data_IF_245692388631
#
_entry.id   IF_245692388631
#
_cell.length_a   1.000
_cell.length_b   1.000
_cell.length_c   1.000
_cell.angle_alpha   90.00
_cell.angle_beta   90.00
_cell.angle_gamma   90.00
#
_symmetry.space_group_name_H-M   'P 1'
#
loop_
_entity.id
_entity.type
_entity.pdbx_description
1 polymer ?
#
# COMPACT_ATOMS: atom_id res chain seq x y z
N UNK A 1 -31.85 17.45 -19.84
CA UNK A 1 -31.02 16.56 -19.05
C UNK A 1 -29.73 16.26 -19.61
N UNK A 2 -28.79 16.63 -19.13
CA UNK A 2 -27.29 16.36 -19.34
C UNK A 2 -26.68 15.41 -18.58
N UNK A 3 -26.65 14.49 -18.71
CA UNK A 3 -26.12 13.27 -17.27
C UNK A 3 -24.61 13.73 -17.64
N UNK A 4 -23.97 14.53 -16.59
CA UNK A 4 -22.63 14.43 -16.39
C UNK A 4 -22.41 13.13 -16.18
N UNK A 5 -21.32 12.66 -17.16
CA UNK A 5 -20.14 11.21 -16.37
C UNK A 5 -19.36 12.19 -15.16
N UNK A 6 -19.20 12.11 -14.04
CA UNK A 6 -18.18 12.39 -13.21
C UNK A 6 -17.21 11.10 -13.54
N UNK A 7 -15.99 11.21 -14.56
CA UNK A 7 -15.49 10.29 -14.37
C UNK A 7 -14.41 10.89 -13.66
N UNK A 8 -14.45 10.76 -12.21
CA UNK A 8 -13.49 10.41 -11.40
C UNK A 8 -12.18 10.24 -11.93
N UNK A 9 -11.32 10.67 -12.26
CA UNK A 9 -9.47 10.38 -12.33
C UNK A 9 -8.76 8.87 -11.23
N UNK A 10 -9.64 7.82 -11.68
CA UNK A 10 -9.21 6.45 -12.16
C UNK A 10 -7.68 6.30 -11.85
N UNK A 11 -7.02 7.01 -10.81
CA UNK A 11 -5.61 6.63 -10.86
C UNK A 11 -4.95 5.52 -10.05
N UNK A 12 -4.96 5.22 -11.08
CA UNK A 12 -3.94 3.72 -10.35
C UNK A 12 -2.62 3.86 -9.42
N UNK A 13 -2.83 3.68 -7.87
CA UNK A 13 -2.57 4.46 -6.92
C UNK A 13 -1.00 3.57 -6.91
N UNK A 14 -0.74 1.99 -7.48
CA UNK A 14 0.32 1.83 -7.61
C UNK A 14 0.38 0.94 -8.90
N UNK A 15 1.35 1.50 -10.27
CA UNK A 15 1.81 0.82 -11.27
C UNK A 15 2.62 -0.48 -11.02
N UNK A 16 2.94 -0.90 -9.76
CA UNK A 16 3.58 -2.20 -9.56
C UNK A 16 2.65 -2.90 -8.93
N UNK A 17 3.09 -4.27 -9.60
CA UNK A 17 2.23 -5.77 -9.40
C UNK A 17 3.29 -6.03 -7.86
N UNK A 18 2.82 -6.81 -6.75
CA UNK A 18 3.65 -7.48 -5.73
C UNK A 18 4.16 -8.17 -6.29
N UNK A 19 4.61 -8.55 -7.52
CA UNK A 19 6.03 -8.75 -8.42
C UNK A 19 6.70 -7.50 -9.12
N UNK A 20 7.96 -6.85 -8.59
CA UNK A 20 8.29 -5.94 -9.61
C UNK A 20 9.52 -6.02 -8.74
N UNK A 21 10.61 -4.51 -9.90
CA UNK A 21 11.76 -4.47 -8.62
C UNK A 21 11.55 -4.06 -7.33
N UNK A 22 12.66 -5.03 -6.77
CA UNK A 22 12.94 -5.23 -5.02
C UNK A 22 13.49 -3.60 -5.06
N UNK A 23 12.59 -2.85 -4.09
CA UNK A 23 13.25 -1.79 -3.54
C UNK A 23 15.43 -1.97 -3.26
N UNK A 24 15.72 -1.01 -3.76
CA UNK A 24 17.12 -0.69 -3.33
C UNK A 24 17.81 -0.10 -1.78
N UNK A 25 16.26 -0.10 -0.78
CA UNK A 25 16.23 0.33 0.63
C UNK A 25 16.74 -0.71 0.96
N UNK A 26 17.11 -0.71 2.20
CA UNK A 26 17.55 -1.58 3.68
C UNK A 26 16.46 -1.76 4.39
N UNK A 27 16.32 -3.27 5.10
CA UNK A 27 14.98 -3.35 5.53
C UNK A 27 15.08 -2.81 6.96
N UNK A 28 15.73 -1.98 7.24
CA UNK A 28 15.69 -1.49 8.61
C UNK A 28 15.15 -0.06 8.23
N UNK A 29 15.57 0.87 6.85
CA UNK A 29 14.94 1.59 6.81
C UNK A 29 13.41 1.44 5.96
N UNK A 30 13.37 0.29 5.70
CA UNK A 30 11.88 0.27 5.43
C UNK A 30 10.62 0.02 6.23
N UNK A 31 10.96 -0.41 7.71
CA UNK A 31 10.54 -0.73 9.07
C UNK A 31 10.58 0.63 9.91
N UNK A 32 11.51 2.01 9.65
CA UNK A 32 11.60 3.15 9.69
C UNK A 32 10.10 3.80 9.59
N UNK A 33 9.86 3.71 8.31
CA UNK A 33 8.55 4.43 7.28
C UNK A 33 7.41 3.69 8.00
N UNK A 34 7.62 2.24 7.85
CA UNK A 34 6.30 2.18 8.45
C UNK A 34 6.16 1.76 9.87
N UNK A 35 7.43 2.90 11.14
CA UNK A 35 6.99 3.21 11.90
C UNK A 35 6.50 4.83 12.06
N UNK A 36 6.91 5.46 11.29
CA UNK A 36 6.62 6.46 10.65
C UNK A 36 5.79 7.24 9.54
N UNK A 37 5.05 6.39 9.55
CA UNK A 37 3.97 7.06 7.91
C UNK A 37 2.93 7.80 8.45
N UNK A 38 3.24 8.61 7.52
CA UNK A 38 1.84 9.76 7.43
C UNK A 38 0.82 9.49 6.86
N UNK A 39 0.05 8.46 6.18
CA UNK A 39 -1.00 7.59 5.75
C UNK A 39 -1.23 6.22 5.70
N UNK A 40 -2.19 5.49 5.95
CA UNK A 40 -2.74 4.46 5.48
C UNK A 40 -1.67 3.98 4.10
N UNK A 41 -1.85 4.57 3.51
CA UNK A 41 -1.24 4.30 1.67
C UNK A 41 0.17 3.96 1.79
N UNK A 42 1.05 5.07 2.50
CA UNK A 42 2.02 4.95 3.21
C UNK A 42 3.10 3.76 3.92
N UNK A 43 1.99 3.06 4.60
CA UNK A 43 1.93 1.75 5.39
C UNK A 43 2.33 0.51 4.47
N UNK A 44 1.07 0.90 3.73
CA UNK A 44 1.08 -0.55 2.84
C UNK A 44 2.18 -0.42 1.55
N UNK A 45 2.36 0.41 1.06
CA UNK A 45 3.42 0.58 0.16
C UNK A 45 4.63 0.09 0.82
N UNK A 46 5.00 0.60 2.26
CA UNK A 46 6.32 0.12 2.78
C UNK A 46 6.20 -1.18 2.90
N UNK A 47 4.98 -1.96 3.55
CA UNK A 47 4.67 -3.23 3.60
C UNK A 47 5.13 -3.64 2.56
N UNK A 48 4.53 -3.89 1.63
CA UNK A 48 4.80 -4.31 0.14
C UNK A 48 6.32 -4.66 -0.40
N UNK A 49 6.80 -3.17 -0.02
CA UNK A 49 8.38 -3.34 -0.23
C UNK A 49 8.79 -4.73 0.74
N UNK A 50 8.53 -4.37 2.16
CA UNK A 50 9.47 -5.23 3.06
C UNK A 50 8.85 -6.61 2.39
N UNK A 51 7.85 -6.78 1.88
CA UNK A 51 7.17 -8.21 1.58
C UNK A 51 7.84 -8.99 0.26
N UNK A 52 8.61 -7.74 -0.60
CA UNK A 52 9.14 -8.46 -2.24
C UNK A 52 10.30 -8.16 -1.34
N UNK A 53 10.94 -8.38 -0.27
CA UNK A 53 12.59 -8.95 0.44
C UNK A 53 12.46 -10.27 0.61
N UNK A 54 11.19 -10.15 1.30
CA UNK A 54 10.93 -11.87 1.75
C UNK A 54 10.38 -12.15 3.53
N UNK A 55 10.65 -10.66 3.68
CA UNK A 55 10.48 -10.60 5.37
C UNK A 55 9.12 -10.11 5.31
N UNK A 56 8.25 -11.32 6.00
CA UNK A 56 6.74 -11.43 5.92
C UNK A 56 6.15 -11.55 7.55
N UNK A 57 7.55 -10.63 8.05
CA UNK A 57 7.45 -10.36 9.74
C UNK A 57 5.87 -9.26 10.13
N UNK A 58 5.56 -8.56 9.35
CA UNK A 58 4.51 -7.63 9.47
C UNK A 58 3.20 -7.85 8.75
N UNK A 59 3.08 -9.30 8.67
CA UNK A 59 1.80 -9.61 8.32
C UNK A 59 0.61 -9.23 9.35
N UNK A 60 0.75 -9.39 10.41
CA UNK A 60 -0.59 -8.89 11.27
C UNK A 60 -0.83 -7.43 10.98
N UNK A 61 0.10 -6.40 10.43
CA UNK A 61 -0.08 -5.11 10.24
C UNK A 61 -1.09 -4.81 8.79
N UNK A 62 -0.32 -5.61 8.03
CA UNK A 62 -1.65 -5.92 6.42
C UNK A 62 -3.00 -6.49 6.96
N UNK A 63 -2.85 -7.43 7.92
CA UNK A 63 -4.05 -7.85 8.35
C UNK A 63 -5.41 -6.62 9.00
N UNK A 64 -4.75 -6.30 9.94
CA UNK A 64 -5.08 -4.99 10.59
C UNK A 64 -5.50 -3.75 9.88
N UNK A 65 -4.73 -3.42 8.80
CA UNK A 65 -4.80 -2.76 7.78
C UNK A 65 -6.22 -3.00 6.94
N UNK A 66 -6.58 -4.28 6.32
CA UNK A 66 -7.91 -4.49 5.86
C UNK A 66 -8.68 -4.48 6.84
N UNK A 67 -8.52 -4.94 8.00
CA UNK A 67 -9.59 -4.89 8.81
C UNK A 67 -10.07 -3.70 9.24
N UNK A 68 -9.14 -2.43 8.78
CA UNK A 68 -9.52 -1.08 9.93
C UNK A 68 -10.02 0.13 9.15
N UNK A 69 -9.58 -0.36 7.84
CA UNK A 69 -9.59 1.01 6.94
C UNK A 69 -10.65 1.17 6.62
N UNK A 70 -11.21 2.67 6.51
CA UNK A 70 -12.04 2.86 5.81
C UNK A 70 -11.94 3.49 4.27
N UNK A 71 -10.64 3.50 4.02
CA UNK A 71 -10.50 4.17 2.32
C UNK A 71 -10.18 3.08 1.65
N UNK A 72 -11.61 2.94 0.52
CA UNK A 72 -11.79 1.73 -0.21
C UNK A 72 -10.38 1.59 -1.21
N UNK A 73 -9.51 2.67 -1.54
CA UNK A 73 -8.45 2.67 -2.17
C UNK A 73 -7.25 2.05 -1.94
N UNK A 74 -7.12 1.89 -0.01
CA UNK A 74 -5.97 1.07 0.52
C UNK A 74 -6.95 -0.01 0.57
N UNK A 75 -8.08 -0.65 0.82
CA UNK A 75 -8.77 -1.61 0.82
C UNK A 75 -8.29 -2.49 -0.68
N UNK A 76 -8.37 -1.54 -1.68
CA UNK A 76 -8.62 -2.40 -2.95
C UNK A 76 -6.75 -2.35 -3.41
N UNK A 77 -5.71 -1.95 -2.71
CA UNK A 77 -4.44 -2.17 -3.39
C UNK A 77 -4.38 -3.54 -2.10
N UNK A 78 -4.90 -4.17 -1.20
CA UNK A 78 -4.45 -5.01 -0.39
C UNK A 78 -4.86 -6.57 -0.90
N UNK A 79 -5.46 -6.50 -2.45
CA UNK A 79 -6.15 -7.72 -3.20
C UNK A 79 -5.28 -7.99 -3.98
#
# INVERSE_FOLDING_TARGET
MKVGAFMGETRNLMNSIWFGEKTILAKSEIKEKILKPVTETEVLFNLIELFKTGDFTQKPLLVQLMNQTKDEAVLNLCI
#
